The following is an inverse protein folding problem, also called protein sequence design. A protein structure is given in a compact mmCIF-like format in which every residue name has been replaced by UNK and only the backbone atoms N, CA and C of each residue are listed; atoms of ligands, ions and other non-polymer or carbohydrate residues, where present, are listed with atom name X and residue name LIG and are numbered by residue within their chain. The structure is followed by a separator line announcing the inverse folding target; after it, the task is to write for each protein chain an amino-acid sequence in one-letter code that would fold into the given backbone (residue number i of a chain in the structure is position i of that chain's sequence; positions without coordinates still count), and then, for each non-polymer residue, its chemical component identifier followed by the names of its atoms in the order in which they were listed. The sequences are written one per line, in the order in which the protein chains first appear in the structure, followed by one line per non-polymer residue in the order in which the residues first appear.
data_IF_028518596262
#
_entry.id   IF_028518596262
#
_cell.length_a   1.000
_cell.length_b   1.000
_cell.length_c   1.000
_cell.angle_alpha   90.00
_cell.angle_beta   90.00
_cell.angle_gamma   90.00
#
_symmetry.space_group_name_H-M   'P 1'
#
loop_
_entity.id
_entity.type
_entity.pdbx_description
1 polymer ?
#
# COMPACT_ATOMS: atom_id res chain seq x y z
N UNK A 1 28.32 -30.08 0.19
CA UNK A 1 27.89 -28.59 0.30
C UNK A 1 26.13 -28.36 0.74
N UNK A 2 26.04 -27.26 1.42
CA UNK A 2 24.50 -27.02 2.09
C UNK A 2 23.49 -26.81 0.77
N UNK A 3 22.61 -27.13 0.61
CA UNK A 3 21.86 -26.56 -0.58
C UNK A 3 20.73 -25.43 -0.16
N UNK A 4 20.97 -24.49 -1.37
CA UNK A 4 20.46 -23.18 -1.00
C UNK A 4 18.77 -23.18 -0.56
N UNK A 5 18.41 -22.73 0.72
CA UNK A 5 16.84 -23.15 0.69
C UNK A 5 16.83 -21.79 0.43
N UNK A 6 15.74 -21.98 -1.09
CA UNK A 6 14.67 -20.81 -1.50
C UNK A 6 13.78 -20.35 -0.89
N UNK A 7 13.92 -19.53 0.00
CA UNK A 7 12.79 -18.83 0.05
C UNK A 7 11.24 -18.62 -0.90
N UNK A 8 10.22 -19.17 -0.09
CA UNK A 8 9.05 -18.71 -1.18
C UNK A 8 9.13 -17.66 -1.67
N UNK A 9 8.71 -17.12 -3.29
CA UNK A 9 8.35 -16.12 -4.19
C UNK A 9 7.24 -14.96 -2.51
N UNK A 10 8.15 -14.26 -2.83
CA UNK A 10 7.42 -12.73 -2.46
C UNK A 10 5.98 -13.05 -2.49
N UNK A 11 4.69 -12.98 -1.28
CA UNK A 11 3.36 -12.28 -1.71
C UNK A 11 3.24 -11.38 -2.32
N UNK A 12 2.70 -11.74 -3.60
CA UNK A 12 2.25 -10.51 -4.67
C UNK A 12 1.97 -9.28 -4.07
N UNK A 13 2.30 -8.28 -4.52
CA UNK A 13 1.94 -7.09 -4.15
C UNK A 13 0.60 -6.30 -4.14
N UNK A 14 0.22 -6.23 -2.54
CA UNK A 14 -1.32 -5.82 -2.04
C UNK A 14 -1.83 -4.36 -2.79
N UNK A 15 -1.86 -4.49 -3.97
CA UNK A 15 -1.79 -3.05 -4.70
C UNK A 15 -3.10 -3.68 -5.66
N UNK A 16 -4.06 -2.84 -5.43
CA UNK A 16 -5.72 -3.21 -6.15
C UNK A 16 -4.88 -3.99 -7.66
N UNK A 17 -5.17 -5.28 -7.73
CA UNK A 17 -5.06 -5.85 -9.18
C UNK A 17 -6.18 -5.05 -10.36
N UNK A 18 -5.61 -4.32 -10.54
CA UNK A 18 -6.16 -3.60 -11.85
C UNK A 18 -6.88 -4.37 -12.70
N UNK A 19 -8.04 -5.11 -12.52
CA UNK A 19 -8.41 -6.77 -13.19
C UNK A 19 -8.77 -6.27 -15.23
N UNK A 20 -7.86 -6.99 -15.58
CA UNK A 20 -8.60 -7.02 -16.89
C UNK A 20 -9.45 -8.08 -17.15
N UNK A 21 -10.55 -7.64 -16.48
CA UNK A 21 -11.57 -8.37 -16.22
C UNK A 21 -12.80 -7.99 -16.19
N UNK A 22 -14.12 -7.71 -17.36
CA UNK A 22 -15.22 -7.68 -16.95
C UNK A 22 -16.26 -7.59 -15.60
N UNK A 23 -15.72 -6.77 -14.62
CA UNK A 23 -16.81 -6.22 -13.34
C UNK A 23 -16.77 -5.13 -12.76
N UNK A 24 -17.28 -5.07 -11.88
CA UNK A 24 -17.71 -3.60 -11.43
C UNK A 24 -16.43 -2.51 -11.09
N UNK A 25 -15.90 -1.98 -11.37
CA UNK A 25 -15.13 -1.35 -11.23
C UNK A 25 -14.55 -0.31 -10.06
N UNK A 26 -13.80 -0.10 -9.63
CA UNK A 26 -13.74 1.65 -8.06
C UNK A 26 -14.43 2.60 -8.61
N UNK A 27 -15.55 2.85 -7.76
CA UNK A 27 -16.02 3.95 -8.42
C UNK A 27 -15.21 5.19 -8.70
N UNK A 28 -15.10 5.92 -9.66
CA UNK A 28 -14.59 7.32 -9.37
C UNK A 28 -14.83 8.21 -8.66
N UNK A 29 -14.32 8.49 -7.32
CA UNK A 29 -14.36 9.06 -6.18
C UNK A 29 -12.71 9.90 -5.96
N UNK A 30 -12.81 11.39 -6.04
CA UNK A 30 -11.47 11.95 -5.54
C UNK A 30 -11.47 11.42 -4.11
N UNK A 31 -10.10 11.09 -3.92
CA UNK A 31 -9.35 10.65 -2.55
C UNK A 31 -9.27 11.81 -1.58
N UNK A 32 -9.43 11.87 -0.61
CA UNK A 32 -9.90 12.58 0.61
C UNK A 32 -8.58 13.20 0.67
N UNK A 33 -8.16 14.72 0.53
CA UNK A 33 -7.27 15.50 1.10
C UNK A 33 -6.52 14.69 2.39
N UNK A 34 -4.99 14.11 2.56
CA UNK A 34 -4.83 13.40 3.64
C UNK A 34 -3.26 14.44 4.70
N UNK A 35 -3.15 15.52 3.97
CA UNK A 35 -1.82 16.03 4.33
C UNK A 35 -2.57 16.68 6.16
N UNK A 36 -3.35 16.95 7.14
CA UNK A 36 -3.49 17.08 8.30
C UNK A 36 -3.58 16.07 8.98
N UNK A 37 -3.84 14.66 8.15
CA UNK A 37 -3.93 13.25 8.26
C UNK A 37 -2.07 12.90 8.83
N UNK A 38 -1.35 13.05 7.93
CA UNK A 38 -0.27 12.50 7.54
C UNK A 38 1.11 13.69 8.67
N UNK A 39 0.35 14.81 9.44
CA UNK A 39 0.63 15.86 10.35
C UNK A 39 0.66 15.20 11.27
N UNK A 40 -0.51 14.96 11.95
CA UNK A 40 -0.70 14.37 12.65
C UNK A 40 -0.11 13.21 13.57
N UNK A 41 -0.20 12.56 11.96
CA UNK A 41 0.52 10.79 12.22
C UNK A 41 1.91 10.94 12.42
N UNK A 42 2.95 12.11 11.83
CA UNK A 42 4.11 12.46 12.15
C UNK A 42 4.52 12.90 13.68
N UNK A 43 3.61 13.71 13.89
CA UNK A 43 3.44 14.21 15.65
C UNK A 43 3.11 12.77 16.72
N UNK A 44 2.04 11.90 16.18
CA UNK A 44 1.95 10.75 17.28
C UNK A 44 3.35 9.75 17.29
N UNK A 45 2.79 9.49 15.79
CA UNK A 45 3.91 8.41 15.49
C UNK A 45 5.04 8.96 13.82
N UNK A 46 5.94 9.03 13.94
CA UNK A 46 6.49 9.10 12.92
C UNK A 46 6.82 7.98 11.65
N UNK A 47 7.14 6.81 12.11
CA UNK A 47 7.04 6.11 11.53
C UNK A 47 5.32 5.09 10.56
N UNK A 48 4.43 5.08 11.20
CA UNK A 48 3.00 5.31 11.16
C UNK A 48 3.08 6.18 10.06
N UNK A 49 3.44 7.31 9.87
CA UNK A 49 3.06 8.52 8.55
C UNK A 49 3.94 7.99 7.47
N UNK A 50 5.24 7.02 7.78
CA UNK A 50 5.93 6.91 6.35
C UNK A 50 5.02 5.31 6.17
N UNK A 51 4.60 4.63 6.87
CA UNK A 51 3.62 3.37 6.29
C UNK A 51 2.56 3.52 5.54
N UNK A 52 2.10 4.61 6.35
CA UNK A 52 1.01 4.96 5.06
C UNK A 52 1.07 5.54 3.92
N UNK A 53 2.09 6.15 3.61
CA UNK A 53 2.58 6.98 2.78
C UNK A 53 3.32 5.75 1.68
N UNK A 54 3.63 4.61 2.40
CA UNK A 54 4.45 3.51 1.57
C UNK A 54 3.02 2.72 0.82
N UNK A 55 2.06 2.38 1.48
CA UNK A 55 0.61 1.99 1.58
C UNK A 55 -0.05 2.79 0.77
N UNK A 56 -0.29 3.55 0.43
CA UNK A 56 -1.55 4.35 -0.27
C UNK A 56 -0.69 5.22 -1.35
N UNK A 57 0.02 5.17 -1.38
CA UNK A 57 1.30 5.78 -2.61
C UNK A 57 1.15 7.43 -2.25
N UNK A 58 0.84 8.29 -1.09
CA UNK A 58 1.19 9.75 -1.18
C UNK A 58 1.89 10.11 -0.52
#
# INVERSE_FOLDING_TARGET
MPERIQKPAEPAPWGPKKGEGDGPRSPDISRPDTKDLLKKMRKVDPNQSKRYRQRTGQ
#
